data_IF_275267856186
#
_entry.id   IF_275267856186
#
_cell.length_a   1.000
_cell.length_b   1.000
_cell.length_c   1.000
_cell.angle_alpha   90.00
_cell.angle_beta   90.00
_cell.angle_gamma   90.00
#
_symmetry.space_group_name_H-M   'P 1'
#
loop_
_entity.id
_entity.type
_entity.pdbx_description
1 polymer ?
#
# COMPACT_ATOMS: atom_id res chain seq x y z
N UNK A 1 3.73 -7.52 1.98
CA UNK A 1 3.22 -6.24 0.93
C UNK A 1 2.79 -6.94 -0.43
N UNK A 2 4.17 -7.44 -1.01
CA UNK A 2 4.42 -7.93 -2.47
C UNK A 2 3.73 -9.26 -2.46
N UNK A 3 3.37 -10.15 -1.37
CA UNK A 3 2.95 -11.56 -1.50
C UNK A 3 0.95 -11.06 -1.16
N UNK A 4 0.77 -10.13 -1.13
CA UNK A 4 -1.12 -10.10 -1.13
C UNK A 4 -1.12 -9.13 -2.20
N UNK A 5 -0.42 -8.16 -2.57
CA UNK A 5 -0.59 -7.56 -4.25
C UNK A 5 -0.23 -7.64 -5.71
N UNK A 6 0.83 -8.76 -5.63
CA UNK A 6 1.49 -9.39 -7.31
C UNK A 6 1.08 -11.00 -6.52
N UNK A 7 1.86 -11.70 -5.60
CA UNK A 7 1.72 -13.01 -5.96
C UNK A 7 0.44 -13.52 -5.15
N UNK A 8 -0.06 -13.00 -4.14
CA UNK A 8 -1.74 -13.81 -3.76
C UNK A 8 -1.36 -14.61 -2.77
N UNK A 9 -0.19 -14.70 -2.29
CA UNK A 9 0.26 -15.85 -1.42
C UNK A 9 -0.14 -15.56 0.14
N UNK A 10 -0.25 -14.30 0.71
CA UNK A 10 -0.70 -13.74 2.05
C UNK A 10 -1.85 -13.63 1.96
N UNK A 11 -2.53 -14.10 3.27
CA UNK A 11 -3.95 -13.66 3.65
C UNK A 11 -4.22 -12.66 4.73
N UNK A 12 -5.50 -11.89 4.32
CA UNK A 12 -5.53 -10.87 4.73
C UNK A 12 -5.46 -10.57 6.47
N UNK A 13 -5.02 -11.80 6.79
CA UNK A 13 -4.74 -11.65 8.53
C UNK A 13 -3.17 -11.23 8.44
N UNK A 14 -1.97 -11.70 7.71
CA UNK A 14 -0.59 -11.72 7.61
C UNK A 14 -0.88 -10.13 7.01
N UNK A 15 -1.55 -9.52 6.01
CA UNK A 15 -1.40 -8.40 5.58
C UNK A 15 -2.02 -7.28 6.36
N UNK A 16 -3.26 -7.57 7.21
CA UNK A 16 -3.81 -6.66 8.10
C UNK A 16 -2.15 -6.20 9.64
N UNK A 17 -1.92 -7.96 9.98
CA UNK A 17 -0.58 -7.82 11.06
C UNK A 17 0.55 -6.50 10.64
N UNK A 18 0.99 -6.72 8.91
CA UNK A 18 1.58 -5.54 8.52
C UNK A 18 1.46 -4.23 8.51
N UNK A 19 0.04 -4.11 7.96
CA UNK A 19 -0.36 -2.67 8.34
C UNK A 19 -0.18 -2.16 9.72
N UNK A 20 -0.74 -2.70 10.90
CA UNK A 20 -0.93 -2.47 11.72
C UNK A 20 0.51 -2.48 12.64
N UNK A 21 1.70 -2.59 12.41
CA UNK A 21 2.61 -2.44 12.75
C UNK A 21 3.96 -3.76 13.19
N UNK A 22 3.32 -5.05 12.85
CA UNK A 22 4.04 -6.45 13.30
C UNK A 22 3.76 -6.31 15.20
N UNK A 23 2.39 -6.18 15.24
CA UNK A 23 3.09 -6.04 16.86
C UNK A 23 3.72 -7.22 17.38
N UNK A 24 3.13 -8.63 17.19
CA UNK A 24 3.59 -10.13 17.30
C UNK A 24 5.23 -10.10 16.90
N UNK A 25 6.06 -9.37 16.33
CA UNK A 25 7.09 -9.35 16.23
C UNK A 25 7.73 -8.27 17.65
N UNK A 26 7.20 -7.24 17.39
CA UNK A 26 7.84 -5.73 17.75
C UNK A 26 7.69 -5.20 19.72
N UNK A 27 5.90 -6.18 19.79
CA UNK A 27 5.65 -5.73 21.02
C UNK A 27 6.39 -6.31 22.36
N UNK A 28 7.64 -7.25 21.98
CA UNK A 28 8.35 -7.73 22.71
C UNK A 28 9.32 -6.82 23.60
N UNK A 29 9.34 -6.85 24.99
CA UNK A 29 10.35 -5.57 25.71
C UNK A 29 10.13 -4.21 25.53
N UNK A 30 8.19 -4.11 25.04
CA UNK A 30 8.26 -2.90 25.51
C UNK A 30 8.19 -1.79 24.72
N UNK A 31 8.33 -2.22 23.16
CA UNK A 31 7.78 -1.13 22.04
C UNK A 31 7.48 -0.68 21.31
N UNK A 32 6.94 0.50 21.00
CA UNK A 32 5.60 0.73 20.36
C UNK A 32 5.86 0.70 19.14
N UNK A 33 4.73 0.83 18.52
CA UNK A 33 4.21 0.45 17.08
C UNK A 33 4.65 0.84 15.86
N UNK A 34 5.38 2.51 16.46
CA UNK A 34 6.61 2.84 15.39
C UNK A 34 7.76 2.05 15.72
N UNK A 35 8.58 0.97 16.19
CA UNK A 35 9.61 0.60 16.46
C UNK A 35 9.85 -0.70 14.70
N UNK A 36 9.02 -0.60 14.03
CA UNK A 36 8.89 -1.56 12.98
C UNK A 36 9.24 -0.45 11.75
N UNK A 37 10.45 -0.59 11.03
CA UNK A 37 10.83 0.22 9.63
C UNK A 37 9.84 -0.92 8.32
N UNK A 38 9.12 -0.34 7.92
CA UNK A 38 8.23 -0.93 6.73
C UNK A 38 8.91 -0.31 5.34
N UNK A 39 9.02 -1.29 4.47
CA UNK A 39 9.26 -1.14 3.23
C UNK A 39 8.76 -1.83 1.80
N UNK A 40 8.56 -1.54 0.89
CA UNK A 40 8.41 -2.54 -0.14
C UNK A 40 9.47 -3.38 -0.49
N UNK A 41 10.87 -2.34 -1.51
CA UNK A 41 11.91 -2.30 -1.67
C UNK A 41 13.10 -2.00 -0.74
N UNK A 42 14.42 -2.67 -0.63
CA UNK A 42 14.93 -2.43 -0.12
C UNK A 42 16.44 -2.05 -1.69
N UNK A 43 17.55 -1.78 -1.13
CA UNK A 43 19.06 -1.61 -1.96
C UNK A 43 19.44 -2.88 -2.25
N UNK A 44 19.26 -4.35 -1.64
CA UNK A 44 18.95 -5.32 -1.80
C UNK A 44 17.69 -5.74 -2.84
N UNK A 45 17.80 -6.17 -3.89
CA UNK A 45 16.65 -6.84 -4.79
C UNK A 45 16.42 -5.88 -5.70
N UNK A 46 15.13 -6.41 -6.02
CA UNK A 46 13.95 -5.21 -7.62
C UNK A 46 13.85 -4.14 -6.74
N UNK A 47 14.37 -3.05 -7.72
CA UNK A 47 13.54 -1.81 -7.60
C UNK A 47 11.95 -2.15 -7.40
N UNK A 48 10.99 -0.66 -7.10
CA UNK A 48 9.56 -1.11 -7.47
C UNK A 48 9.00 -0.86 -9.01
N UNK A 49 9.89 -0.28 -10.00
CA UNK A 49 9.90 -0.48 -11.54
C UNK A 49 10.02 -1.55 -11.36
N UNK A 50 11.10 -2.58 -11.37
CA UNK A 50 11.53 -4.01 -11.69
C UNK A 50 10.44 -5.22 -11.14
N UNK A 51 9.82 -4.92 -9.77
CA UNK A 51 9.31 -5.66 -9.13
C UNK A 51 7.78 -5.79 -9.85
N UNK A 52 7.17 -4.52 -10.59
CA UNK A 52 5.98 -5.25 -11.46
C UNK A 52 6.68 -5.51 -13.15
N UNK A 53 7.74 -5.36 -13.29
CA UNK A 53 8.21 -5.61 -14.45
C UNK A 53 8.85 -6.77 -14.88
N UNK A 54 9.67 -7.70 -14.24
CA UNK A 54 10.35 -8.45 -14.17
C UNK A 54 9.78 -9.57 -13.33
N UNK A 55 9.38 -11.29 -13.57
CA UNK A 55 9.70 -12.08 -13.15
C UNK A 55 10.64 -13.10 -12.61
N UNK A 56 11.87 -12.90 -13.19
CA UNK A 56 13.46 -13.42 -12.97
C UNK A 56 14.26 -12.01 -12.83
N UNK A 57 15.04 -12.78 -12.23
CA UNK A 57 16.40 -11.76 -12.20
C UNK A 57 17.28 -11.72 -13.59
N UNK A 58 17.60 -10.75 -14.22
CA UNK A 58 18.48 -10.47 -15.09
C UNK A 58 19.76 -9.70 -14.26
N UNK A 59 20.92 -10.90 -14.14
CA UNK A 59 22.08 -10.64 -13.34
C UNK A 59 23.63 -10.70 -14.30
N UNK A 60 22.67 -11.11 -15.55
CA UNK A 60 24.23 -11.89 -16.08
C UNK A 60 25.12 -10.74 -16.52
N UNK A 61 25.04 -9.55 -16.29
CA UNK A 61 25.89 -8.29 -16.53
C UNK A 61 27.09 -8.24 -15.18
N UNK A 62 26.25 -8.81 -14.16
CA UNK A 62 27.07 -9.08 -12.70
C UNK A 62 28.65 -9.79 -13.28
N UNK A 63 28.32 -10.71 -14.11
CA UNK A 63 29.42 -11.77 -14.67
C UNK A 63 29.34 -12.92 -13.88
N UNK A 64 28.76 -13.72 -12.74
CA UNK A 64 28.08 -14.40 -11.86
C UNK A 64 27.85 -15.61 -12.47
N UNK A 65 26.92 -15.67 -13.19
CA UNK A 65 26.31 -16.31 -14.77
C UNK A 65 24.48 -16.67 -13.99
N UNK A 66 24.03 -15.18 -13.63
CA UNK A 66 22.93 -15.08 -13.55
C UNK A 66 22.35 -15.67 -12.17
N UNK A 67 23.72 -16.59 -11.35
CA UNK A 67 23.56 -16.69 -9.55
C UNK A 67 23.39 -16.29 -8.52
N UNK A 68 23.61 -15.23 -8.47
CA UNK A 68 23.57 -14.08 -7.34
C UNK A 68 22.31 -13.60 -7.16
N UNK A 69 22.15 -12.84 -6.27
CA UNK A 69 21.51 -12.11 -5.99
C UNK A 69 20.05 -13.15 -5.45
N UNK A 70 18.69 -12.41 -5.44
CA UNK A 70 17.54 -13.54 -5.03
C UNK A 70 17.17 -14.35 -5.76
N UNK A 71 16.54 -15.66 -5.89
CA UNK A 71 15.47 -15.99 -6.83
C UNK A 71 13.99 -15.89 -6.83
N UNK A 72 13.69 -15.44 -4.95
CA UNK A 72 12.03 -15.02 -4.66
C UNK A 72 12.04 -13.98 -4.21
N UNK A 73 11.85 -13.13 -5.65
CA UNK A 73 11.58 -11.89 -5.38
C UNK A 73 10.22 -11.04 -5.47
N UNK A 74 9.21 -11.83 -4.96
CA UNK A 74 7.50 -12.00 -5.11
C UNK A 74 6.92 -10.82 -6.42
N UNK A 75 7.70 -10.88 -7.14
CA UNK A 75 7.64 -10.12 -8.37
C UNK A 75 6.73 -10.77 -9.31
N UNK A 76 6.38 -9.40 -10.21
CA UNK A 76 5.41 -10.07 -11.80
C UNK A 76 5.54 -9.17 -12.96
N UNK A 77 6.29 -9.58 -13.98
CA UNK A 77 6.12 -8.93 -14.85
C UNK A 77 4.71 -8.45 -15.65
N UNK A 78 3.88 -8.13 -15.13
CA UNK A 78 2.21 -8.00 -15.33
C UNK A 78 1.99 -8.28 -16.80
N UNK A 79 2.33 -9.53 -17.51
CA UNK A 79 2.24 -9.95 -18.80
C UNK A 79 3.42 -9.59 -19.87
N UNK A 80 4.70 -9.06 -19.61
CA UNK A 80 5.51 -8.79 -20.35
C UNK A 80 6.75 -8.67 -19.77
N UNK A 81 8.09 -9.60 -20.21
CA UNK A 81 9.18 -9.53 -19.25
C UNK A 81 9.89 -8.17 -19.66
N UNK A 82 10.60 -7.42 -18.90
CA UNK A 82 11.05 -6.09 -19.12
C UNK A 82 10.38 -4.75 -19.51
N UNK A 83 10.81 -4.22 -20.40
CA UNK A 83 10.53 -2.71 -20.90
C UNK A 83 9.03 -3.23 -22.12
N UNK A 84 8.01 -3.01 -21.89
CA UNK A 84 6.69 -2.61 -22.39
C UNK A 84 6.08 -1.81 -22.75
N UNK A 85 5.78 -0.99 -24.11
CA UNK A 85 4.81 -0.03 -24.81
C UNK A 85 2.78 -0.72 -24.77
N UNK A 86 2.91 -1.73 -24.11
CA UNK A 86 1.67 -2.14 -24.17
C UNK A 86 0.90 -1.55 -22.98
N UNK A 87 -0.21 -0.82 -23.77
CA UNK A 87 -1.21 -0.06 -22.87
C UNK A 87 -1.37 -0.53 -21.54
N UNK A 88 -2.17 -1.95 -22.05
CA UNK A 88 -2.69 -2.60 -20.73
C UNK A 88 -1.68 -3.16 -19.54
N UNK A 89 -0.43 -3.32 -20.35
CA UNK A 89 0.61 -3.99 -19.44
C UNK A 89 1.24 -2.82 -18.57
N UNK A 90 1.05 -1.68 -19.19
CA UNK A 90 2.12 -0.06 -18.79
C UNK A 90 0.89 0.01 -17.02
N UNK A 91 -0.58 0.12 -17.76
CA UNK A 91 -1.26 0.53 -16.68
C UNK A 91 -1.78 -0.21 -15.51
N UNK A 92 -1.01 -1.36 -15.97
CA UNK A 92 -1.38 -2.42 -14.93
C UNK A 92 0.02 -2.04 -13.98
N UNK A 93 1.03 -2.40 -14.68
CA UNK A 93 2.21 -2.08 -13.28
C UNK A 93 2.00 -0.38 -12.95
N UNK A 94 1.55 0.53 -13.53
CA UNK A 94 1.40 1.76 -12.57
C UNK A 94 0.56 1.58 -12.01
N UNK A 95 -0.68 1.25 -11.67
CA UNK A 95 -1.70 0.65 -10.38
C UNK A 95 -1.17 -0.15 -9.26
N UNK A 96 -0.29 -1.02 -10.05
CA UNK A 96 0.63 -1.43 -9.11
C UNK A 96 1.38 -0.99 -8.09
N UNK A 97 2.35 -0.47 -8.78
CA UNK A 97 3.15 1.00 -8.13
C UNK A 97 2.40 1.86 -7.07
N UNK A 98 1.46 1.89 -7.62
CA UNK A 98 0.83 3.08 -6.39
C UNK A 98 -0.13 2.43 -5.26
N UNK A 99 -0.78 1.47 -5.77
CA UNK A 99 -0.89 0.27 -5.13
C UNK A 99 -0.10 0.09 -3.67
N UNK A 100 0.82 -0.15 -3.87
CA UNK A 100 2.38 -1.06 -2.96
C UNK A 100 2.72 0.47 -2.43
N UNK A 101 2.90 1.56 -3.05
CA UNK A 101 3.35 2.78 -2.52
C UNK A 101 2.32 3.37 -1.10
N UNK A 102 0.88 3.25 -1.75
CA UNK A 102 0.28 3.70 -0.92
C UNK A 102 -0.45 2.53 0.43
N UNK A 103 0.02 1.32 0.07
CA UNK A 103 0.17 0.44 1.31
C UNK A 103 1.02 0.65 2.52
N UNK A 104 2.48 1.03 1.45
CA UNK A 104 3.48 1.45 2.38
C UNK A 104 3.32 2.80 3.62
N UNK A 105 2.80 3.65 2.89
CA UNK A 105 2.56 5.09 3.15
C UNK A 105 0.96 4.95 4.49
N UNK A 106 0.38 3.79 3.98
CA UNK A 106 -0.88 3.74 4.76
C UNK A 106 -0.86 3.03 6.39
N UNK A 107 0.62 2.57 5.75
CA UNK A 107 1.47 1.14 7.52
C UNK A 107 1.64 2.01 8.60
N UNK A 108 1.38 1.52 9.39
CA UNK A 108 1.66 1.95 11.02
C UNK A 108 3.39 1.63 10.79
N UNK A 109 3.89 2.30 11.70
CA UNK A 109 5.62 2.10 12.11
C UNK A 109 6.13 3.27 10.72
N UNK A 110 7.54 2.75 10.29
CA UNK A 110 8.44 3.73 10.06
C UNK A 110 8.20 3.27 8.50
N UNK A 111 8.07 4.54 7.30
CA UNK A 111 7.89 3.90 6.06
C UNK A 111 9.32 4.65 5.44
N UNK A 112 10.27 3.23 4.90
CA UNK A 112 11.48 3.56 3.98
C UNK A 112 11.23 3.37 2.77
N UNK A 113 11.20 4.30 2.07
CA UNK A 113 11.87 4.30 0.40
C UNK A 113 12.65 4.06 0.47
N UNK A 114 12.62 3.21 -1.10
CA UNK A 114 14.29 2.94 -1.75
C UNK A 114 14.46 4.24 -2.56
N UNK A 115 15.25 4.92 -2.10
CA UNK A 115 15.64 5.73 -3.74
C UNK A 115 15.57 5.74 -4.77
N UNK A 116 14.88 6.42 -5.58
CA UNK A 116 14.64 6.57 -7.02
C UNK A 116 13.27 5.27 -7.42
N UNK A 117 12.86 4.87 -6.41
CA UNK A 117 11.18 4.15 -6.55
C UNK A 117 10.05 5.10 -6.94
N UNK A 118 10.41 6.54 -6.54
CA UNK A 118 9.35 7.34 -6.47
C UNK A 118 9.51 8.01 -7.84
N UNK A 119 10.71 7.60 -8.49
CA UNK A 119 10.91 8.19 -9.78
C UNK A 119 10.68 7.53 -11.25
N UNK A 120 10.37 6.21 -10.70
CA UNK A 120 9.69 4.81 -11.50
C UNK A 120 11.62 4.44 -11.83
N UNK A 121 12.45 4.55 -11.33
CA UNK A 121 13.65 4.16 -11.17
C UNK A 121 13.63 2.46 -11.68
N UNK A 122 14.23 1.82 -12.49
CA UNK A 122 14.83 0.34 -13.04
C UNK A 122 16.38 -0.10 -13.19
N UNK A 123 16.37 -1.11 -12.71
CA UNK A 123 17.88 -1.92 -13.01
C UNK A 123 17.79 -2.84 -13.88
N UNK A 124 16.77 -2.72 -14.91
CA UNK A 124 16.48 -3.69 -16.34
C UNK A 124 16.95 -4.90 -15.38
N UNK A 125 16.07 -5.39 -14.36
CA UNK A 125 15.99 -6.69 -14.02
C UNK A 125 16.90 -7.40 -13.19
N UNK A 126 18.20 -6.28 -12.78
CA UNK A 126 19.08 -6.57 -12.16
C UNK A 126 18.89 -6.82 -10.60
N UNK A 127 19.07 -7.47 -9.69
CA UNK A 127 18.47 -7.31 -8.71
C UNK A 127 19.50 -7.35 -7.51
N UNK A 128 21.04 -7.24 -7.72
CA UNK A 128 22.12 -7.58 -7.30
C UNK A 128 23.25 -6.05 -7.91
N UNK A 129 22.74 -5.12 -8.35
CA UNK A 129 23.79 -3.93 -8.65
C UNK A 129 24.80 -3.74 -8.04
N UNK A 130 25.24 -4.33 -6.38
CA UNK A 130 26.27 -3.45 -5.95
C UNK A 130 27.22 -3.56 -6.48
N UNK A 131 27.98 -4.31 -7.76
CA UNK A 131 28.65 -4.17 -8.45
C UNK A 131 29.32 -3.07 -9.97
N UNK A 132 27.76 -2.35 -9.50
CA UNK A 132 27.71 -1.66 -11.12
C UNK A 132 28.15 0.13 -10.71
N UNK A 133 28.80 0.19 -11.11
CA UNK A 133 29.15 1.94 -11.48
C UNK A 133 28.89 2.30 -12.83
N UNK A 134 27.89 2.21 -13.49
CA UNK A 134 27.28 2.68 -14.55
C UNK A 134 25.66 2.38 -14.94
N UNK A 135 25.10 2.82 -15.83
CA UNK A 135 23.63 3.23 -16.15
C UNK A 135 22.66 1.75 -14.92
N UNK A 136 23.31 0.65 -15.29
CA UNK A 136 22.11 0.08 -14.32
C UNK A 136 21.97 0.44 -12.70
N UNK A 137 23.18 0.94 -12.52
CA UNK A 137 22.91 1.61 -10.65
C UNK A 137 22.50 3.05 -10.89
N UNK A 138 22.74 3.96 -11.95
CA UNK A 138 22.58 5.19 -12.20
C UNK A 138 21.22 5.70 -12.21
N UNK A 139 21.10 7.26 -11.79
CA UNK A 139 19.79 7.73 -11.78
C UNK A 139 19.67 8.52 -12.63
N UNK A 140 18.93 7.66 -14.13
CA UNK A 140 18.82 9.12 -15.26
C UNK A 140 17.36 9.79 -14.73
N UNK A 141 18.08 11.10 -14.43
CA UNK A 141 17.36 12.56 -14.42
C UNK A 141 16.73 12.85 -15.22
N UNK A 142 17.17 12.10 -16.78
CA UNK A 142 15.94 12.45 -17.93
C UNK A 142 14.93 12.08 -17.92
N UNK A 143 14.65 10.38 -17.42
CA UNK A 143 13.63 9.49 -17.49
C UNK A 143 12.62 9.50 -16.05
N UNK A 144 12.67 10.90 -15.88
CA UNK A 144 11.91 10.37 -13.97
C UNK A 144 10.02 10.46 -14.53
N UNK A 145 9.51 9.52 -14.23
CA UNK A 145 8.35 9.39 -14.29
C UNK A 145 7.28 10.65 -13.21
N UNK A 146 7.60 11.70 -13.88
CA UNK A 146 6.99 13.08 -12.75
C UNK A 146 5.78 13.05 -12.23
N UNK A 147 5.10 11.65 -12.87
CA UNK A 147 3.58 11.51 -12.14
C UNK A 147 3.58 10.69 -11.08
N UNK A 148 4.39 9.50 -10.85
CA UNK A 148 4.48 8.62 -9.76
C UNK A 148 5.55 9.63 -8.41
N UNK A 149 6.46 10.96 -9.06
CA UNK A 149 7.24 11.70 -8.08
C UNK A 149 5.80 12.82 -7.21
N UNK A 150 4.94 13.26 -7.84
CA UNK A 150 4.04 14.18 -7.59
C UNK A 150 3.06 13.27 -6.73
N UNK A 151 2.95 12.25 -7.23
CA UNK A 151 1.85 10.88 -6.80
C UNK A 151 2.21 10.71 -5.15
N UNK A 152 3.43 10.16 -5.19
CA UNK A 152 4.73 9.64 -3.89
C UNK A 152 4.74 10.95 -2.54
N UNK A 153 4.87 12.11 -3.73
CA UNK A 153 4.87 13.52 -2.71
C UNK A 153 3.89 13.58 -1.63
N UNK A 154 2.70 13.62 -2.35
CA UNK A 154 1.02 13.76 -1.79
C UNK A 154 1.01 12.93 -1.10
N UNK A 155 1.44 11.47 -0.89
CA UNK A 155 1.13 10.49 -0.34
C UNK A 155 1.49 10.73 1.03
N UNK A 156 2.96 11.17 1.03
CA UNK A 156 3.63 11.33 1.60
C UNK A 156 2.39 12.65 2.82
N UNK A 157 2.47 13.32 2.23
CA UNK A 157 1.56 14.68 2.80
C UNK A 157 0.03 14.47 3.25
N UNK A 158 -0.56 13.31 2.96
CA UNK A 158 -1.40 11.93 3.14
C UNK A 158 -1.58 11.78 4.77
N UNK A 159 -0.47 10.78 4.49
CA UNK A 159 0.29 10.43 6.04
C UNK A 159 0.41 11.23 6.77
N UNK A 160 0.88 12.49 6.94
CA UNK A 160 1.15 13.57 7.60
C UNK A 160 0.13 13.53 8.30
N UNK A 161 -1.18 14.46 7.28
CA UNK A 161 -2.19 14.68 7.91
C UNK A 161 -2.90 13.75 8.48
N UNK A 162 -2.96 12.19 8.40
CA UNK A 162 -3.59 11.26 9.22
C UNK A 162 -2.39 10.85 10.94
N UNK A 163 -3.36 11.50 11.73
CA UNK A 163 -2.46 11.14 13.52
C UNK A 163 -2.35 9.84 13.69
N UNK A 164 -3.68 9.20 13.39
CA UNK A 164 -3.53 7.41 13.39
C UNK A 164 -2.45 6.72 13.12
N UNK A 165 -1.79 7.51 12.11
CA UNK A 165 -0.75 6.49 11.62
C UNK A 165 0.74 6.51 12.08
N UNK A 166 0.65 7.49 13.07
CA UNK A 166 2.15 8.53 14.04
C UNK A 166 2.02 8.10 15.59
N UNK A 167 0.96 7.92 15.73
CA UNK A 167 0.87 7.60 17.47
C UNK A 167 1.57 6.32 17.39
N UNK A 168 1.88 6.43 18.32
CA UNK A 168 3.07 5.17 18.89
C UNK A 168 2.38 3.88 19.69
N UNK A 169 1.35 4.16 20.11
CA UNK A 169 0.65 3.50 20.72
C UNK A 169 0.08 2.06 19.91
N UNK A 170 0.00 0.78 20.35
CA UNK A 170 -0.80 -0.32 19.38
C UNK A 170 -2.32 -0.19 19.43
N UNK A 171 -2.61 -0.63 18.36
CA UNK A 171 -4.24 -0.59 17.89
C UNK A 171 -4.78 -1.84 18.45
N UNK A 172 -5.51 -1.69 19.49
CA UNK A 172 -6.36 -2.92 20.05
C UNK A 172 -7.41 -3.35 19.73
N UNK A 173 -8.18 -2.95 18.64
CA UNK A 173 -9.41 -2.75 18.51
C UNK A 173 -10.53 -3.25 19.33
N UNK A 174 -10.46 -2.79 20.88
CA UNK A 174 -11.51 -2.70 21.86
C UNK A 174 -11.86 -1.50 21.96
N UNK A 175 -13.24 -1.15 22.32
CA UNK A 175 -13.81 -0.71 22.73
C UNK A 175 -13.70 0.18 24.14
N UNK A 176 -13.05 1.22 24.47
CA UNK A 176 -12.96 2.37 25.13
C UNK A 176 -14.53 2.66 25.65
N UNK A 177 -14.42 3.41 27.06
CA UNK A 177 -15.67 3.82 27.67
C UNK A 177 -16.99 4.18 27.28
N UNK A 178 -16.57 4.98 26.24
CA UNK A 178 -17.42 5.72 25.32
C UNK A 178 -17.71 4.53 24.07
N UNK A 179 -17.25 3.64 23.87
CA UNK A 179 -17.58 2.47 23.04
C UNK A 179 -16.80 2.54 21.60
N UNK A 180 -15.66 3.63 21.87
CA UNK A 180 -14.84 4.25 20.77
C UNK A 180 -13.70 3.20 20.23
N UNK A 181 -13.60 2.66 18.65
CA UNK A 181 -12.38 1.50 18.62
C UNK A 181 -11.02 2.56 17.84
N UNK A 182 -9.78 2.14 18.20
CA UNK A 182 -8.60 2.52 17.65
C UNK A 182 -8.54 2.23 16.10
N UNK A 183 -8.91 0.79 15.68
CA UNK A 183 -9.48 0.21 14.39
C UNK A 183 -10.42 -0.84 14.67
N UNK A 184 -11.07 -1.00 13.07
CA UNK A 184 -11.85 -2.15 12.98
C UNK A 184 -11.51 -2.34 11.92
N UNK A 185 -11.21 -3.67 11.46
CA UNK A 185 -11.43 -4.46 10.63
C UNK A 185 -12.48 -4.67 9.82
N UNK A 186 -13.00 -4.75 8.55
CA UNK A 186 -14.00 -4.83 7.74
C UNK A 186 -13.91 -5.83 6.23
N UNK A 187 -14.47 -6.90 6.29
CA UNK A 187 -14.83 -7.25 5.05
C UNK A 187 -15.38 -6.89 4.02
N UNK A 188 -15.48 -7.65 2.45
CA UNK A 188 -16.19 -7.03 1.20
C UNK A 188 -17.35 -6.63 1.60
N UNK A 189 -18.05 -7.02 2.56
CA UNK A 189 -19.27 -6.56 2.90
C UNK A 189 -19.81 -5.42 3.10
N UNK A 190 -18.40 -4.66 4.27
CA UNK A 190 -18.82 -3.78 5.29
C UNK A 190 -18.65 -4.01 6.54
N UNK A 191 -18.77 -5.33 6.62
CA UNK A 191 -19.31 -5.81 8.23
C UNK A 191 -17.70 -6.19 8.56
N UNK A 192 -17.60 -6.29 10.07
CA UNK A 192 -16.31 -6.55 11.01
C UNK A 192 -16.07 -7.72 10.59
N UNK A 193 -14.88 -8.15 10.44
CA UNK A 193 -13.80 -9.46 10.06
C UNK A 193 -13.99 -10.47 11.72
N UNK A 194 -14.71 -11.42 11.30
CA UNK A 194 -15.33 -12.58 11.95
C UNK A 194 -13.54 -13.51 11.87
N UNK A 195 -13.22 -14.15 13.24
CA UNK A 195 -11.98 -14.99 13.31
C UNK A 195 -11.80 -15.81 12.04
N UNK A 196 -12.58 -17.11 11.61
CA UNK A 196 -12.77 -17.19 10.61
C UNK A 196 -12.07 -17.08 8.75
N UNK A 197 -12.55 -15.79 8.94
CA UNK A 197 -12.36 -15.09 7.73
C UNK A 197 -11.04 -14.41 7.90
N UNK A 198 -10.26 -14.28 8.48
CA UNK A 198 -8.94 -14.02 8.12
C UNK A 198 -8.00 -14.86 7.72
N UNK A 199 -8.08 -16.08 7.30
CA UNK A 199 -7.00 -17.06 6.50
C UNK A 199 -7.77 -17.80 5.50
N UNK A 200 -9.03 -17.17 5.04
CA UNK A 200 -9.68 -17.69 3.94
C UNK A 200 -9.14 -17.21 2.75
N UNK A 201 -8.76 -18.47 1.99
CA UNK A 201 -7.92 -17.92 0.76
C UNK A 201 -8.57 -17.16 -0.15
N UNK A 202 -7.81 -16.69 -1.42
CA UNK A 202 -8.26 -16.10 -2.19
C UNK A 202 -9.19 -14.51 -2.11
N UNK A 203 -9.14 -13.90 -1.10
CA UNK A 203 -9.82 -13.24 -0.38
C UNK A 203 -9.06 -12.26 0.17
N UNK A 204 -8.74 -11.12 -0.98
CA UNK A 204 -7.97 -9.95 -1.38
C UNK A 204 -8.90 -8.35 -1.11
N UNK A 205 -10.04 -8.52 -0.44
CA UNK A 205 -10.33 -7.21 -0.11
C UNK A 205 -10.30 -7.03 1.09
N UNK A 206 -9.69 -5.79 1.90
CA UNK A 206 -9.56 -5.88 3.27
C UNK A 206 -10.17 -3.93 3.53
N UNK A 207 -11.00 -3.87 4.77
CA UNK A 207 -10.92 -1.81 5.04
C UNK A 207 -10.64 -2.48 6.26
N UNK A 208 -10.53 -0.86 6.57
CA UNK A 208 -9.53 -0.77 7.88
C UNK A 208 -10.06 0.31 8.21
N UNK A 209 -11.04 0.66 8.99
CA UNK A 209 -11.46 1.60 9.43
C UNK A 209 -10.74 2.41 10.74
N UNK A 210 -10.56 3.37 10.52
CA UNK A 210 -9.37 4.20 11.90
C UNK A 210 -10.39 5.00 12.98
N UNK A 211 -10.74 4.96 13.75
CA UNK A 211 -11.71 5.48 14.81
C UNK A 211 -11.08 7.13 15.04
N UNK A 212 -12.60 8.24 15.15
CA UNK A 212 -11.60 9.39 14.82
C UNK A 212 -11.70 9.75 16.10
N UNK A 213 -12.58 9.29 17.14
CA UNK A 213 -12.28 9.47 18.40
C UNK A 213 -11.23 9.04 19.80
N UNK A 214 -10.33 7.69 18.72
CA UNK A 214 -9.18 7.21 19.84
C UNK A 214 -7.94 8.27 19.69
N UNK A 215 -8.39 9.36 18.71
CA UNK A 215 -7.18 9.96 18.53
C UNK A 215 -8.26 11.71 18.64
N UNK A 216 -8.18 12.31 19.67
CA UNK A 216 -8.96 13.79 20.40
C UNK A 216 -8.62 14.58 18.78
N UNK A 217 -10.23 15.38 18.61
CA UNK A 217 -10.36 16.17 17.03
C UNK A 217 -10.00 15.82 16.39
N UNK A 218 -9.87 14.36 15.78
CA UNK A 218 -9.69 13.53 14.60
C UNK A 218 -11.20 13.29 14.13
N UNK A 219 -11.13 13.28 12.19
CA UNK A 219 -12.01 12.75 11.68
C UNK A 219 -11.64 11.03 11.72
N UNK A 220 -12.43 10.48 11.44
CA UNK A 220 -12.46 8.70 11.42
C UNK A 220 -12.50 8.74 9.75
N UNK A 221 -11.11 7.56 9.53
CA UNK A 221 -10.54 7.29 8.36
C UNK A 221 -10.92 5.66 7.61
N UNK A 222 -11.05 5.57 6.72
CA UNK A 222 -11.50 4.49 6.01
C UNK A 222 -10.50 3.96 5.15
N UNK A 223 -9.65 3.10 5.21
CA UNK A 223 -8.55 2.65 3.69
C UNK A 223 -9.27 1.55 3.39
N UNK A 224 -9.43 1.44 2.52
CA UNK A 224 -10.12 0.02 1.28
C UNK A 224 -8.66 -0.28 0.35
N UNK A 225 -8.44 -1.73 0.73
CA UNK A 225 -7.91 -2.11 -0.16
C UNK A 225 -8.05 -3.49 -1.13
N UNK A 226 -8.11 -2.75 -2.32
CA UNK A 226 -8.62 -4.24 -3.33
C UNK A 226 -7.61 -4.67 -4.09
N UNK A 227 -6.88 -5.86 -4.01
CA UNK A 227 -5.76 -6.49 -4.47
C UNK A 227 -6.40 -7.22 -5.94
N UNK A 228 -8.02 -7.72 -5.84
CA UNK A 228 -8.24 -8.56 -6.75
C UNK A 228 -9.09 -7.80 -7.86
N UNK A 229 -8.40 -8.73 -9.26
CA UNK A 229 -8.11 -8.78 -10.53
C UNK A 229 -10.03 -7.89 -11.13
N UNK A 230 -10.82 -7.71 -10.09
CA UNK A 230 -11.96 -7.40 -10.21
C UNK A 230 -12.60 -5.85 -9.50
N UNK A 231 -13.13 -4.96 -9.96
CA UNK A 231 -13.74 -4.10 -9.64
C UNK A 231 -15.44 -4.66 -8.91
N UNK A 232 -15.58 -3.99 -7.50
CA UNK A 232 -16.36 -4.65 -6.69
C UNK A 232 -17.73 -3.49 -6.13
N UNK A 233 -18.20 -3.88 -5.61
CA UNK A 233 -19.15 -2.68 -4.46
C UNK A 233 -18.26 -2.98 -2.93
N UNK A 234 -18.02 -1.96 -2.46
CA UNK A 234 -17.80 -1.93 -1.29
C UNK A 234 -19.17 -1.20 -0.80
N UNK A 235 -20.07 -1.74 0.73
CA UNK A 235 -20.74 -0.84 1.60
C UNK A 235 -20.42 -0.44 2.49
N UNK A 236 -20.05 1.55 2.81
CA UNK A 236 -19.95 1.90 3.85
C UNK A 236 -20.47 2.09 4.98
N UNK A 237 -19.49 2.36 5.95
CA UNK A 237 -20.06 2.25 7.27
C UNK A 237 -21.13 3.25 7.77
N UNK A 238 -22.35 3.27 8.11
CA UNK A 238 -22.73 4.58 8.26
C UNK A 238 -22.21 5.89 8.78
N UNK A 239 -22.64 6.99 8.02
CA UNK A 239 -22.10 8.29 8.33
C UNK A 239 -22.02 9.21 6.96
N UNK A 240 -21.33 9.77 7.06
CA UNK A 240 -21.16 10.90 5.86
C UNK A 240 -19.71 10.56 5.19
N UNK A 241 -19.06 10.57 3.80
CA UNK A 241 -17.60 10.27 3.46
C UNK A 241 -17.63 11.04 2.73
N UNK A 242 -16.27 11.62 2.72
CA UNK A 242 -15.41 12.08 1.49
C UNK A 242 -14.13 11.59 0.92
N UNK A 243 -14.26 11.24 -0.24
CA UNK A 243 -13.37 10.51 -0.80
C UNK A 243 -12.00 11.42 -0.80
N UNK A 244 -11.11 10.86 -0.27
CA UNK A 244 -9.44 12.09 -0.20
C UNK A 244 -8.27 11.30 -0.89
N UNK A 245 -8.79 9.73 -1.43
CA UNK A 245 -7.62 9.18 -2.36
C UNK A 245 -8.03 8.28 -2.82
N UNK A 246 -8.07 8.10 -4.32
CA UNK A 246 -8.14 6.82 -5.22
C UNK A 246 -6.45 6.54 -6.25
N UNK A 247 -6.21 5.78 -5.76
CA UNK A 247 -4.74 4.48 -6.43
C UNK A 247 -5.26 4.68 -7.86
N UNK A 248 -6.27 4.20 -8.23
CA UNK A 248 -6.93 3.89 -9.79
C UNK A 248 -7.34 4.64 -10.64
N UNK A 249 -7.55 5.81 -9.92
CA UNK A 249 -7.64 7.35 -10.79
C UNK A 249 -6.19 8.11 -11.06
N UNK A 250 -6.46 8.75 -12.59
CA UNK A 250 -5.47 9.66 -13.23
C UNK A 250 -5.32 10.81 -12.49
N UNK A 251 -5.88 11.22 -11.45
CA UNK A 251 -5.68 12.18 -10.63
C UNK A 251 -6.02 11.73 -9.29
N UNK A 252 -5.32 10.52 -8.43
CA UNK A 252 -6.04 10.02 -7.42
C UNK A 252 -6.03 11.08 -6.16
N UNK A 253 -5.94 12.01 -6.24
CA UNK A 253 -6.28 12.76 -4.93
C UNK A 253 -7.48 13.76 -5.39
N UNK A 254 -8.27 13.96 -4.28
CA UNK A 254 -9.24 14.41 -4.53
C UNK A 254 -8.78 15.91 -4.27
N UNK A 255 -9.14 17.32 -4.97
CA UNK A 255 -9.04 18.86 -4.04
C UNK A 255 -10.14 18.80 -3.32
N UNK A 256 -9.91 19.23 -2.00
CA UNK A 256 -10.87 19.61 -1.30
C UNK A 256 -11.86 18.22 -0.82
N UNK A 257 -11.70 17.57 -1.05
CA UNK A 257 -12.25 16.12 -0.91
C UNK A 257 -13.57 16.27 -2.17
N UNK A 258 -14.10 14.82 -2.28
CA UNK A 258 -15.44 14.46 -3.01
C UNK A 258 -16.38 14.19 -2.21
N UNK A 259 -17.25 14.66 -1.64
CA UNK A 259 -18.51 14.09 -1.09
C UNK A 259 -19.19 12.57 -1.87
N UNK A 260 -19.00 11.59 -1.09
CA UNK A 260 -20.02 10.45 -1.29
C UNK A 260 -21.41 10.30 -0.67
N UNK A 261 -22.43 10.78 -1.56
CA UNK A 261 -23.14 10.33 -2.03
C UNK A 261 -24.38 9.44 -1.32
N UNK A 262 -23.70 8.21 -1.49
CA UNK A 262 -24.14 6.56 -1.57
C UNK A 262 -23.72 6.14 -0.33
N UNK A 263 -24.34 4.78 -0.23
CA UNK A 263 -23.88 4.15 0.98
C UNK A 263 -23.13 2.65 0.55
N UNK A 264 -22.80 2.80 -0.41
CA UNK A 264 -21.70 2.26 -1.27
C UNK A 264 -20.88 3.05 -2.17
N UNK A 265 -19.82 2.59 -2.25
CA UNK A 265 -18.75 2.55 -3.82
C UNK A 265 -18.19 1.79 -4.61
N UNK A 266 -17.98 1.50 -5.82
CA UNK A 266 -16.79 0.53 -6.25
C UNK A 266 -15.53 1.11 -6.16
N UNK A 267 -15.04 -0.15 -5.40
CA UNK A 267 -13.55 -0.22 -5.44
C UNK A 267 -13.13 -0.71 -6.72
N UNK A 268 -11.94 0.05 -7.36
CA UNK A 268 -11.59 -0.68 -8.47
C UNK A 268 -10.81 -1.67 -7.90
N UNK A 269 -10.19 -2.68 -9.46
CA UNK A 269 -9.42 -3.74 -9.30
C UNK A 269 -7.87 -3.22 -9.00
N UNK A 270 -7.23 -3.74 -8.00
CA UNK A 270 -5.81 -3.15 -7.58
C UNK A 270 -5.37 -1.74 -7.57
N UNK A 271 -6.41 -1.39 -6.41
CA UNK A 271 -6.66 -0.14 -5.69
C UNK A 271 -6.59 0.02 -4.34
N UNK A 272 -5.94 1.20 -3.66
CA UNK A 272 -6.49 1.92 -2.72
C UNK A 272 -7.01 2.97 -2.75
N UNK A 273 -8.09 3.10 -1.66
CA UNK A 273 -8.93 4.00 -1.63
C UNK A 273 -8.91 4.53 0.05
N UNK A 274 -8.81 5.56 -0.09
CA UNK A 274 -8.91 6.37 1.69
C UNK A 274 -10.40 7.20 1.29
N UNK A 275 -11.28 7.25 2.29
CA UNK A 275 -12.54 8.01 2.78
C UNK A 275 -11.94 8.25 4.10
N UNK A 276 -12.40 9.46 4.28
CA UNK A 276 -12.67 10.55 5.90
C UNK A 276 -14.17 10.86 6.20
N UNK A 277 -14.42 10.30 6.98
CA UNK A 277 -15.48 10.77 7.57
C UNK A 277 -15.82 12.48 7.65
N UNK A 278 -16.67 12.93 7.80
CA UNK A 278 -17.22 14.75 8.05
C UNK A 278 -17.55 14.73 9.18
N UNK A 279 -16.77 15.64 10.09
CA UNK A 279 -17.82 16.34 11.19
C UNK A 279 -18.97 16.45 10.59
N UNK A 280 -20.00 15.63 11.56
CA UNK A 280 -21.37 16.36 11.55
C UNK A 280 -21.56 17.65 12.28
N UNK A 281 -21.93 18.74 11.46
CA UNK A 281 -21.75 20.19 11.89
C UNK A 281 -23.14 19.77 13.09
N UNK A 282 -21.96 20.14 14.58
CA UNK A 282 -22.94 19.99 15.25
C UNK A 282 -24.45 21.09 15.21
N UNK A 283 -25.65 20.76 14.83
CA UNK A 283 -26.57 21.73 14.67
C UNK A 283 -27.88 21.75 16.14
#
# INVERSE_FOLDING_TARGET
MRAFWIRKTADRGEFAARLAGSSEIFHHGGRGALAGINFVTAHDGFTLHDLVSYDRKHNESNGEQNRDGHDHNLSWNCGAEGASDLLMVTTLRGRLKRALLATLMLSRGVPMLLAGDELGRSQRGNNNAYAHDDEISWMDWSQVDEALLDFTARLIELRRALPHLRDGRWWHGQADADGHRDVVWLDRLGREMRAEQWHEAQRFVLGMLLGGRAIEGTAAVLVLFNAEQKDGPFPLPAGAWTLRFDSSLATPFAVDGERVDSDSITLKARSVTVLQARAELAS
#
